data_IF_040823877305
#
_entry.id   IF_040823877305
#
_cell.length_a   1.000
_cell.length_b   1.000
_cell.length_c   1.000
_cell.angle_alpha   90.00
_cell.angle_beta   90.00
_cell.angle_gamma   90.00
#
_symmetry.space_group_name_H-M   'P 1'
#
loop_
_entity.id
_entity.type
_entity.pdbx_description
1 polymer ?
#
# COMPACT_ATOMS: atom_id res chain seq x y z
N UNK A 1 17.18 0.14 -15.02
CA UNK A 1 15.98 -0.75 -15.53
C UNK A 1 14.91 -0.68 -14.09
N UNK A 2 13.63 0.24 -14.23
CA UNK A 2 12.64 -0.23 -13.08
C UNK A 2 11.90 -1.47 -13.11
N UNK A 3 12.10 -2.36 -11.68
CA UNK A 3 10.83 -3.75 -11.73
C UNK A 3 10.23 -3.37 -10.48
N UNK A 4 9.23 -4.24 -10.62
CA UNK A 4 8.13 -4.16 -9.65
C UNK A 4 8.29 -4.65 -8.26
N UNK A 5 8.28 -4.53 -7.22
CA UNK A 5 8.94 -5.29 -5.90
C UNK A 5 8.38 -6.63 -6.19
N UNK A 6 9.21 -7.49 -5.61
CA UNK A 6 8.71 -8.97 -5.36
C UNK A 6 7.77 -9.22 -4.60
N UNK A 7 6.95 -9.82 -4.54
CA UNK A 7 6.27 -10.84 -3.76
C UNK A 7 6.31 -11.85 -3.07
N UNK A 8 6.83 -12.32 -1.74
CA UNK A 8 7.24 -13.80 -1.35
C UNK A 8 6.08 -15.04 -1.80
N UNK A 9 6.85 -16.32 -1.96
CA UNK A 9 6.28 -16.80 -2.15
C UNK A 9 5.15 -17.59 -1.71
N UNK A 10 4.14 -17.98 -2.01
CA UNK A 10 2.84 -18.21 -1.86
C UNK A 10 1.92 -17.32 -1.41
N UNK A 11 2.32 -16.20 -1.81
CA UNK A 11 1.59 -14.91 -1.70
C UNK A 11 -0.02 -14.87 -2.71
N UNK A 12 -0.71 -14.23 -2.01
CA UNK A 12 -2.24 -14.65 -3.46
C UNK A 12 -1.70 -13.74 -4.48
N UNK A 13 -1.34 -13.97 -6.21
CA UNK A 13 -1.53 -13.41 -7.16
C UNK A 13 -2.27 -13.59 -8.28
N UNK A 14 -2.69 -12.59 -9.07
CA UNK A 14 -3.52 -12.56 -10.31
C UNK A 14 -2.50 -12.91 -11.27
N UNK A 15 -3.05 -14.41 -11.38
CA UNK A 15 -2.16 -15.20 -12.10
C UNK A 15 -2.63 -15.64 -13.85
N UNK A 16 -4.02 -14.61 -14.17
CA UNK A 16 -4.85 -14.61 -15.13
C UNK A 16 -4.40 -13.17 -15.91
N UNK A 17 -3.45 -12.33 -15.18
CA UNK A 17 -2.91 -11.06 -15.98
C UNK A 17 -1.86 -11.34 -16.11
N UNK A 18 -1.11 -11.16 -17.66
CA UNK A 18 0.59 -10.38 -17.51
C UNK A 18 0.81 -9.22 -17.53
N UNK A 19 1.65 -9.05 -16.76
CA UNK A 19 1.81 -7.63 -16.57
C UNK A 19 3.39 -7.35 -16.95
N UNK A 20 3.92 -6.45 -17.60
CA UNK A 20 4.91 -5.97 -17.46
C UNK A 20 5.33 -4.68 -17.39
N UNK A 21 6.48 -4.10 -16.53
CA UNK A 21 7.05 -2.41 -16.43
C UNK A 21 8.31 -2.97 -16.56
N UNK A 22 8.66 -1.61 -17.48
CA UNK A 22 9.84 -1.24 -18.04
C UNK A 22 10.38 -2.77 -19.17
N UNK A 23 9.47 -3.65 -19.84
CA UNK A 23 9.88 -4.64 -20.50
C UNK A 23 10.20 -5.98 -19.31
N UNK A 24 10.03 -5.63 -17.63
CA UNK A 24 10.49 -7.05 -17.33
C UNK A 24 8.85 -7.02 -16.69
N UNK A 25 8.98 -8.69 -16.72
CA UNK A 25 7.49 -9.10 -16.03
C UNK A 25 7.62 -8.87 -14.37
N UNK A 26 6.48 -8.71 -14.19
CA UNK A 26 5.77 -8.49 -12.71
C UNK A 26 4.83 -9.20 -12.59
N UNK A 27 4.61 -9.67 -11.54
CA UNK A 27 3.33 -10.52 -10.55
C UNK A 27 2.66 -9.58 -9.84
N UNK A 28 1.00 -9.33 -10.10
CA UNK A 28 0.09 -8.50 -9.37
C UNK A 28 -0.53 -9.80 -7.90
N UNK A 29 0.10 -8.46 -6.66
CA UNK A 29 -0.65 -9.31 -5.50
C UNK A 29 -2.40 -9.26 -5.93
N UNK A 30 -2.96 -10.34 -5.56
CA UNK A 30 -3.84 -10.49 -5.78
C UNK A 30 -5.07 -10.22 -4.19
N UNK A 31 -6.18 -9.43 -4.04
CA UNK A 31 -7.24 -9.11 -2.94
C UNK A 31 -8.38 -9.70 -3.23
N UNK A 32 -9.41 -9.38 -2.70
CA UNK A 32 -11.11 -9.70 -3.08
C UNK A 32 -11.41 -8.85 -3.84
N UNK A 33 -11.11 -7.33 -3.34
CA UNK A 33 -11.53 -6.70 -4.58
C UNK A 33 -10.76 -5.90 -5.12
N UNK A 34 -9.67 -6.21 -5.70
CA UNK A 34 -8.24 -5.28 -6.30
C UNK A 34 -7.10 -6.43 -6.82
N UNK A 35 -6.66 -6.01 -7.91
CA UNK A 35 -5.33 -6.92 -7.72
C UNK A 35 -4.47 -5.34 -7.87
N UNK A 36 -2.79 -5.70 -7.26
CA UNK A 36 -2.48 -4.54 -7.37
C UNK A 36 -0.49 -4.73 -7.54
N UNK A 37 0.06 -3.83 -8.12
CA UNK A 37 1.54 -3.54 -8.68
C UNK A 37 2.09 -2.82 -8.00
N UNK A 38 3.22 -2.63 -7.45
CA UNK A 38 4.10 -1.86 -6.69
C UNK A 38 5.51 -1.90 -7.42
N UNK A 39 5.95 -0.61 -7.38
CA UNK A 39 7.32 -0.43 -8.26
C UNK A 39 7.69 1.26 -7.67
N UNK A 40 9.04 1.12 -7.76
CA UNK A 40 9.40 2.54 -8.01
C UNK A 40 9.62 3.40 -9.10
N UNK A 41 10.04 4.67 -9.58
CA UNK A 41 9.96 4.96 -11.18
C UNK A 41 10.91 6.58 -10.44
N UNK A 42 11.81 6.34 -11.08
CA UNK A 42 13.03 7.82 -10.76
C UNK A 42 13.11 8.55 -12.62
N UNK A 43 12.21 8.30 -13.07
CA UNK A 43 11.71 8.45 -14.61
C UNK A 43 10.98 7.77 -15.36
N UNK A 44 10.60 7.87 -16.58
CA UNK A 44 9.57 7.46 -17.56
C UNK A 44 9.92 5.85 -17.48
N UNK A 45 8.58 5.28 -17.33
CA UNK A 45 8.30 3.61 -17.52
C UNK A 45 6.84 3.24 -18.32
N UNK A 46 6.98 2.59 -19.01
CA UNK A 46 6.32 1.69 -20.02
C UNK A 46 5.96 0.83 -19.12
N UNK A 47 4.16 0.81 -18.72
CA UNK A 47 3.53 -0.63 -18.18
C UNK A 47 2.75 -0.91 -19.24
N UNK A 48 2.28 -2.42 -18.89
CA UNK A 48 1.70 -2.73 -19.74
C UNK A 48 0.58 -3.44 -19.06
N UNK A 49 -0.21 -4.53 -19.18
CA UNK A 49 -1.27 -5.41 -19.01
C UNK A 49 -1.77 -6.26 -19.80
N UNK A 50 -1.56 -7.42 -20.29
CA UNK A 50 -2.63 -8.26 -20.83
C UNK A 50 -3.59 -8.90 -19.97
N UNK A 51 -4.65 -8.97 -20.84
CA UNK A 51 -5.95 -9.50 -20.15
C UNK A 51 -5.89 -11.25 -20.75
N UNK A 52 -6.42 -12.20 -20.42
CA UNK A 52 -6.96 -13.22 -21.05
C UNK A 52 -7.82 -13.25 -22.17
N UNK A 53 -9.13 -11.81 -22.55
CA UNK A 53 -9.38 -12.11 -23.55
C UNK A 53 -9.71 -10.25 -24.31
N UNK A 54 -9.93 -9.86 -25.17
CA UNK A 54 -9.50 -8.51 -25.71
C UNK A 54 -10.37 -7.76 -24.70
N UNK A 55 -9.84 -6.42 -23.89
CA UNK A 55 -11.02 -5.67 -22.86
C UNK A 55 -11.69 -5.42 -23.72
N UNK A 56 -13.36 -4.95 -23.53
CA UNK A 56 -14.08 -4.20 -23.72
C UNK A 56 -13.96 -3.00 -24.03
N UNK A 57 -13.55 -1.93 -22.65
CA UNK A 57 -12.90 -0.94 -22.34
C UNK A 57 -12.13 -0.77 -21.18
N UNK A 58 -11.14 -0.26 -21.24
CA UNK A 58 -10.13 -0.03 -20.49
C UNK A 58 -10.10 1.49 -19.70
N UNK A 59 -10.58 2.17 -18.56
CA UNK A 59 -10.34 3.47 -18.10
C UNK A 59 -9.40 3.41 -16.96
N UNK A 60 -8.46 4.50 -17.14
CA UNK A 60 -6.80 4.81 -16.33
C UNK A 60 -7.82 5.92 -14.97
N UNK A 61 -7.91 5.37 -13.84
CA UNK A 61 -8.10 6.96 -13.08
C UNK A 61 -6.80 6.75 -11.67
N UNK A 62 -7.05 8.63 -11.36
CA UNK A 62 -7.81 9.62 -11.40
C UNK A 62 -7.56 10.03 -13.07
N UNK A 63 -9.10 10.64 -13.61
CA UNK A 63 -8.34 11.38 -15.12
C UNK A 63 -7.21 12.30 -14.98
N UNK A 64 -7.70 13.17 -14.07
CA UNK A 64 -6.36 13.53 -13.32
C UNK A 64 -4.60 13.64 -13.58
N UNK A 65 -4.53 11.54 -13.86
CA UNK A 65 -2.94 11.50 -13.56
C UNK A 65 -3.11 11.63 -15.24
N UNK A 66 -3.54 12.30 -16.17
CA UNK A 66 -3.10 12.42 -17.13
C UNK A 66 -2.64 11.22 -18.48
N UNK A 67 -3.10 10.05 -17.92
CA UNK A 67 -2.14 8.71 -18.31
C UNK A 67 -2.92 8.42 -19.98
N UNK A 68 -2.31 8.52 -20.95
CA UNK A 68 -2.98 8.07 -22.40
C UNK A 68 -2.50 6.54 -22.60
N UNK A 69 -3.79 5.43 -23.17
CA UNK A 69 -3.62 4.31 -23.09
C UNK A 69 -3.55 3.86 -24.20
N UNK A 70 -2.88 2.86 -24.88
CA UNK A 70 -2.71 2.54 -26.32
C UNK A 70 -3.56 1.20 -25.67
N UNK A 71 -4.19 0.91 -27.08
CA UNK A 71 -4.81 -0.78 -26.75
C UNK A 71 -4.18 -1.65 -27.99
N UNK A 72 -3.60 -2.67 -28.20
CA UNK A 72 -3.20 -3.90 -29.06
C UNK A 72 -3.77 -4.81 -28.39
N UNK A 73 -5.19 -5.37 -29.15
CA UNK A 73 -5.55 -6.75 -28.69
C UNK A 73 -6.02 -7.05 -27.64
N UNK A 74 -5.33 -7.85 -26.78
CA UNK A 74 -5.67 -8.13 -25.78
C UNK A 74 -4.44 -7.29 -24.28
N UNK A 75 -3.81 -6.62 -25.14
CA UNK A 75 -2.70 -5.64 -24.04
C UNK A 75 -2.96 -4.28 -24.53
N UNK A 76 -2.68 -3.92 -22.82
CA UNK A 76 -2.82 -2.12 -22.64
C UNK A 76 -1.55 -1.82 -22.35
N UNK A 77 -1.37 -1.13 -22.92
CA UNK A 77 0.35 -0.44 -22.64
C UNK A 77 -0.18 1.16 -22.04
N UNK A 78 0.64 1.98 -21.39
CA UNK A 78 0.96 3.13 -20.91
C UNK A 78 2.09 3.77 -20.46
N UNK A 79 2.43 5.04 -20.66
CA UNK A 79 3.84 5.39 -19.91
C UNK A 79 3.26 6.27 -18.47
N UNK A 80 4.21 6.21 -17.40
CA UNK A 80 4.10 6.77 -16.34
C UNK A 80 5.27 7.35 -16.19
N UNK A 81 5.40 9.01 -16.42
CA UNK A 81 6.53 9.62 -16.33
C UNK A 81 6.85 10.09 -15.05
N UNK A 82 6.14 10.46 -13.76
CA UNK A 82 6.16 10.42 -12.51
C UNK A 82 5.37 9.75 -11.67
N UNK A 83 6.05 9.47 -10.07
CA UNK A 83 5.14 8.67 -9.30
C UNK A 83 3.56 8.97 -9.49
N UNK A 84 2.88 8.01 -9.07
CA UNK A 84 1.56 8.28 -9.11
C UNK A 84 0.77 6.90 -8.48
N UNK A 85 -0.41 6.83 -8.39
CA UNK A 85 -0.61 6.18 -7.90
C UNK A 85 -2.40 5.64 -9.01
N UNK A 86 -2.82 5.03 -9.44
CA UNK A 86 -3.18 4.82 -10.43
C UNK A 86 -4.30 3.61 -10.93
N UNK A 87 -5.59 3.55 -10.96
CA UNK A 87 -6.37 2.24 -11.39
C UNK A 87 -6.54 1.74 -12.43
N UNK A 88 -6.51 0.89 -13.01
CA UNK A 88 -6.26 0.52 -14.29
C UNK A 88 -7.78 -0.58 -15.04
N UNK A 89 -8.94 0.01 -15.24
CA UNK A 89 -10.52 -0.74 -14.42
C UNK A 89 -10.87 -1.34 -16.10
N UNK A 90 -11.11 -2.22 -16.42
CA UNK A 90 -11.90 -3.08 -17.19
C UNK A 90 -13.58 -3.26 -16.62
N UNK A 91 -14.53 -3.94 -17.08
CA UNK A 91 -15.37 -3.95 -16.57
C UNK A 91 -15.66 -5.74 -16.55
N UNK A 92 -15.91 -5.65 -14.99
CA UNK A 92 -15.95 -7.67 -15.12
C UNK A 92 -15.16 -8.06 -14.88
N UNK A 93 -14.15 -7.16 -13.73
CA UNK A 93 -12.92 -7.51 -13.59
C UNK A 93 -12.77 -6.77 -12.22
N UNK A 94 -11.99 -7.40 -11.30
CA UNK A 94 -10.99 -6.55 -10.44
C UNK A 94 -10.05 -5.17 -10.97
N UNK A 95 -10.33 -4.18 -10.64
CA UNK A 95 -9.44 -3.09 -10.94
C UNK A 95 -8.04 -3.54 -10.72
N UNK A 96 -6.66 -3.20 -11.76
CA UNK A 96 -5.58 -3.37 -11.00
C UNK A 96 -5.10 -2.15 -10.51
N UNK A 97 -4.52 -1.90 -9.43
CA UNK A 97 -3.77 -0.78 -8.88
C UNK A 97 -2.29 -0.82 -9.28
N UNK A 98 -1.56 0.59 -9.51
CA UNK A 98 -0.49 0.67 -10.19
C UNK A 98 0.27 1.72 -9.17
N UNK A 99 0.91 1.14 -8.34
CA UNK A 99 1.31 2.14 -7.29
C UNK A 99 2.86 2.19 -8.01
N UNK A 100 2.92 3.37 -8.33
CA UNK A 100 4.80 3.96 -8.91
C UNK A 100 4.80 4.84 -8.05
N UNK A 101 5.96 4.41 -7.11
CA UNK A 101 5.70 4.95 -5.38
C UNK A 101 7.30 6.09 -6.23
N UNK A 102 7.77 7.23 -5.90
CA UNK A 102 9.25 7.48 -6.08
C UNK A 102 10.47 6.58 -5.19
N UNK A 103 11.13 6.74 -5.44
CA UNK A 103 12.60 5.83 -4.71
C UNK A 103 12.43 6.40 -3.25
N UNK A 104 12.78 5.56 -2.45
CA UNK A 104 13.10 5.75 -1.18
C UNK A 104 14.33 6.60 -0.81
N UNK A 105 14.15 7.75 -0.24
CA UNK A 105 15.61 8.43 -0.10
C UNK A 105 15.62 8.34 2.06
N UNK A 106 14.72 8.39 2.63
CA UNK A 106 14.81 8.20 4.05
C UNK A 106 14.57 7.22 4.44
N UNK A 107 15.83 5.25 3.61
CA UNK A 107 15.66 4.60 4.25
C UNK A 107 16.19 4.26 6.40
N UNK A 108 16.06 3.92 6.96
CA UNK A 108 16.71 4.08 8.42
C UNK A 108 17.48 3.24 8.33
N UNK A 109 18.70 3.66 9.59
CA UNK A 109 19.70 2.59 9.47
C UNK A 109 19.20 1.50 10.41
N UNK A 110 19.86 0.56 9.41
CA UNK A 110 19.15 -0.87 9.91
C UNK A 110 20.18 -1.09 11.42
N UNK A 111 21.37 -0.75 11.53
CA UNK A 111 21.97 -1.09 12.41
C UNK A 111 21.43 -0.10 14.28
N UNK A 112 19.97 0.66 13.70
CA UNK A 112 19.60 1.23 14.52
C UNK A 112 18.84 0.45 15.33
N UNK A 113 19.13 0.18 17.14
CA UNK A 113 18.20 -0.50 17.81
C UNK A 113 16.66 -0.21 17.97
N UNK A 114 16.59 1.18 17.68
CA UNK A 114 15.02 1.57 17.85
C UNK A 114 14.15 1.58 15.88
N UNK A 115 15.28 0.67 15.49
CA UNK A 115 14.40 0.25 13.82
C UNK A 115 14.05 -1.04 13.89
N UNK A 116 12.65 -1.83 13.86
CA UNK A 116 12.34 -2.68 13.79
C UNK A 116 12.32 -3.13 12.02
N UNK A 117 13.07 -4.09 12.05
CA UNK A 117 13.34 -4.16 10.26
C UNK A 117 12.76 -5.44 9.21
N UNK A 118 11.59 -5.68 8.67
CA UNK A 118 11.24 -6.67 8.02
C UNK A 118 11.50 -6.80 6.71
N UNK A 119 12.39 -7.60 6.34
CA UNK A 119 13.20 -7.60 5.00
C UNK A 119 12.83 -8.34 3.62
N UNK A 120 12.91 -7.60 2.60
CA UNK A 120 12.20 -8.13 1.36
C UNK A 120 12.16 -9.39 0.95
N UNK A 121 11.31 -10.16 0.10
CA UNK A 121 11.14 -11.42 -0.28
C UNK A 121 10.82 -12.47 0.62
N UNK A 122 10.50 -12.29 1.63
CA UNK A 122 9.51 -13.24 2.77
C UNK A 122 8.28 -12.43 3.59
N UNK A 123 7.49 -13.42 3.90
CA UNK A 123 6.35 -13.29 4.61
C UNK A 123 6.56 -13.25 5.97
N UNK A 124 6.12 -11.86 7.42
CA UNK A 124 6.71 -12.09 8.77
C UNK A 124 5.30 -12.46 9.11
N UNK A 125 4.85 -13.19 10.27
CA UNK A 125 3.84 -13.79 11.24
C UNK A 125 4.38 -12.52 12.36
N UNK A 126 4.22 -11.55 12.51
CA UNK A 126 4.52 -10.54 13.11
C UNK A 126 3.57 -10.53 14.81
N UNK A 127 2.25 -10.61 14.15
CA UNK A 127 0.95 -10.56 15.34
C UNK A 127 1.31 -9.19 15.40
N UNK A 128 0.70 -8.57 16.87
CA UNK A 128 0.96 -7.23 17.41
C UNK A 128 2.33 -6.91 17.76
N UNK A 129 2.76 -5.98 16.73
CA UNK A 129 4.12 -4.48 17.14
C UNK A 129 3.43 -3.62 17.99
N UNK A 130 4.22 -3.51 18.97
CA UNK A 130 3.55 -2.13 19.91
C UNK A 130 5.12 -1.42 19.71
N UNK A 131 4.69 -0.12 19.25
CA UNK A 131 5.60 1.19 18.74
C UNK A 131 6.16 2.06 20.44
N UNK A 132 6.97 2.19 20.91
CA UNK A 132 7.46 2.78 21.90
C UNK A 132 8.06 4.43 20.98
N UNK A 133 7.98 5.33 22.15
CA UNK A 133 9.01 6.73 21.83
C UNK A 133 10.05 6.09 20.83
N UNK A 134 10.18 7.05 19.80
CA UNK A 134 11.59 7.16 19.12
C UNK A 134 11.50 5.58 18.02
N UNK A 135 10.76 4.93 18.02
CA UNK A 135 10.98 3.84 17.54
C UNK A 135 10.09 3.84 15.76
N UNK A 136 11.40 3.17 15.07
CA UNK A 136 10.30 2.95 13.59
C UNK A 136 10.59 1.69 13.52
N UNK A 137 9.16 1.30 13.04
CA UNK A 137 8.89 -0.05 11.89
C UNK A 137 9.07 0.32 10.24
N UNK A 138 10.34 -0.47 9.99
CA UNK A 138 10.40 -0.77 8.82
C UNK A 138 9.99 -1.88 7.73
N UNK A 139 8.97 -1.10 6.73
CA UNK A 139 8.74 -2.34 6.01
C UNK A 139 9.40 -2.38 4.23
N UNK A 140 10.56 -3.59 4.47
CA UNK A 140 11.20 -3.45 2.98
C UNK A 140 10.55 -3.67 1.50
N UNK A 141 10.63 -2.91 0.74
CA UNK A 141 9.85 -2.98 -0.50
C UNK A 141 9.70 -4.58 -1.01
N UNK A 142 8.80 -5.26 -0.84
CA UNK A 142 8.14 -6.60 -1.17
C UNK A 142 8.54 -7.81 0.16
N UNK A 143 8.71 -6.89 1.02
CA UNK A 143 8.35 -7.43 2.57
C UNK A 143 6.78 -7.64 2.73
N UNK A 144 6.26 -8.81 3.04
CA UNK A 144 4.65 -8.87 3.53
C UNK A 144 4.56 -9.22 5.32
N UNK A 145 4.32 -8.15 5.96
CA UNK A 145 4.00 -8.49 7.48
C UNK A 145 2.66 -8.87 7.91
N UNK A 146 2.74 -9.93 8.20
CA UNK A 146 1.15 -9.94 8.97
C UNK A 146 0.75 -10.00 10.33
N UNK A 147 0.29 -8.68 10.49
CA UNK A 147 0.50 -8.82 11.77
C UNK A 147 -0.73 -6.93 11.77
N UNK A 148 -0.67 -6.65 13.11
CA UNK A 148 -0.66 -4.71 13.45
C UNK A 148 0.08 -4.44 14.00
N UNK A 149 -0.15 -3.03 13.96
CA UNK A 149 0.67 -2.16 14.67
C UNK A 149 0.23 -0.81 15.61
N UNK A 150 0.58 -1.27 16.81
CA UNK A 150 -0.18 -0.31 18.26
C UNK A 150 0.79 0.43 18.50
N UNK A 151 0.50 1.75 19.04
CA UNK A 151 1.49 2.84 20.06
C UNK A 151 0.30 3.38 20.93
N UNK A 152 0.94 3.56 21.91
CA UNK A 152 0.04 4.30 23.05
C UNK A 152 1.11 5.34 23.86
N UNK A 153 0.46 6.88 23.75
CA UNK A 153 1.31 7.32 25.07
C UNK A 153 2.53 7.72 24.51
N UNK A 154 2.53 7.03 23.40
CA UNK A 154 4.27 7.49 22.35
C UNK A 154 4.37 8.78 21.66
N UNK A 155 6.00 8.90 21.72
CA UNK A 155 6.56 10.26 20.61
C UNK A 155 7.05 9.67 19.56
N UNK A 156 7.24 10.21 18.79
CA UNK A 156 8.10 10.25 17.53
C UNK A 156 8.12 8.75 16.68
N UNK A 157 7.10 8.31 16.70
CA UNK A 157 6.89 6.92 16.41
C UNK A 157 6.62 6.83 15.03
N UNK A 158 7.46 5.74 13.92
CA UNK A 158 7.48 5.97 12.59
C UNK A 158 6.95 4.26 11.77
N UNK A 159 6.28 4.28 11.00
CA UNK A 159 6.31 2.82 10.32
C UNK A 159 6.23 3.62 9.03
N UNK A 160 7.41 3.42 7.89
CA UNK A 160 7.55 3.58 6.88
C UNK A 160 8.16 2.11 6.32
N UNK A 161 8.72 2.54 4.71
CA UNK A 161 8.90 1.74 3.52
C UNK A 161 7.98 1.68 2.60
N UNK A 162 8.28 0.55 1.46
CA UNK A 162 7.16 -0.09 0.71
C UNK A 162 6.87 -1.25 0.33
N UNK A 163 6.83 -1.81 1.44
CA UNK A 163 6.27 -3.07 1.84
C UNK A 163 4.92 -2.84 1.90
N UNK A 164 4.71 -4.30 2.42
CA UNK A 164 2.84 -4.51 2.70
C UNK A 164 2.40 -5.20 4.23
N UNK A 165 1.81 -4.45 5.20
CA UNK A 165 1.06 -4.84 5.94
C UNK A 165 -0.39 -5.13 5.77
N UNK A 166 -0.09 -6.45 6.12
CA UNK A 166 -1.55 -7.75 5.74
C UNK A 166 -2.01 -7.73 7.25
N UNK A 167 -3.42 -7.46 7.34
CA UNK A 167 -4.54 -8.06 8.40
C UNK A 167 -5.23 -9.07 8.33
N UNK A 168 -5.40 -10.04 7.37
CA UNK A 168 -5.92 -11.08 6.46
C UNK A 168 -5.70 -12.16 7.50
N UNK A 169 -4.86 -12.49 8.30
CA UNK A 169 -4.96 -13.19 10.02
C UNK A 169 -6.04 -12.89 11.22
N UNK A 170 -6.37 -12.00 10.52
CA UNK A 170 -7.46 -11.23 12.05
C UNK A 170 -9.11 -11.24 11.37
N UNK A 171 -9.64 -11.80 12.79
CA UNK A 171 -11.13 -11.66 12.66
C UNK A 171 -11.75 -10.56 12.27
N UNK A 172 -12.61 -10.38 11.50
CA UNK A 172 -13.08 -8.93 12.01
C UNK A 172 -13.85 -8.48 13.11
N UNK A 173 -13.49 -7.22 13.02
CA UNK A 173 -13.07 -6.53 14.49
C UNK A 173 -12.61 -7.19 15.53
N UNK A 174 -11.59 -7.96 15.26
CA UNK A 174 -10.55 -8.66 16.42
C UNK A 174 -9.77 -7.70 16.93
N UNK A 175 -9.24 -6.54 16.25
CA UNK A 175 -8.15 -5.26 16.14
C UNK A 175 -8.50 -4.38 14.84
N UNK A 176 -7.84 -3.07 15.42
CA UNK A 176 -7.33 -2.41 14.36
C UNK A 176 -6.26 -2.53 13.37
N UNK A 177 -5.83 -2.10 12.29
CA UNK A 177 -4.57 -2.93 11.54
C UNK A 177 -3.18 -1.71 12.19
N UNK A 178 -3.79 -0.47 12.17
CA UNK A 178 -2.67 0.76 12.86
C UNK A 178 -3.82 1.48 13.99
N UNK A 179 -3.27 1.27 15.43
CA UNK A 179 -3.81 2.07 15.74
C UNK A 179 -3.01 3.13 16.93
N UNK A 180 -2.80 4.42 16.87
CA UNK A 180 -2.16 5.31 17.70
C UNK A 180 -2.90 6.00 18.88
N UNK A 181 -2.50 5.89 19.81
CA UNK A 181 -3.79 6.11 20.90
C UNK A 181 -2.59 7.41 21.62
N UNK A 182 -3.52 8.65 21.97
CA UNK A 182 -2.57 9.81 22.88
C UNK A 182 -1.05 9.50 22.32
N UNK A 183 -0.20 9.99 21.03
CA UNK A 183 0.45 10.04 20.64
C UNK A 183 0.99 11.31 20.22
N UNK A 184 2.50 11.65 20.25
CA UNK A 184 2.66 13.03 19.82
C UNK A 184 3.67 12.29 18.57
N UNK A 185 3.87 12.81 17.53
CA UNK A 185 4.87 12.46 15.74
C UNK A 185 4.38 11.39 15.84
N UNK A 186 3.53 11.31 15.07
CA UNK A 186 3.44 10.04 14.70
C UNK A 186 3.48 9.73 12.96
N UNK A 187 3.90 9.09 12.27
CA UNK A 187 4.37 9.08 10.90
C UNK A 187 4.30 7.90 10.16
N UNK A 188 3.04 7.65 9.31
CA UNK A 188 3.03 6.29 8.34
C UNK A 188 3.07 6.61 7.11
N UNK A 189 4.30 5.78 6.52
CA UNK A 189 4.80 6.68 5.22
C UNK A 189 5.04 5.85 4.44
N UNK A 190 4.36 5.35 2.57
CA UNK A 190 4.92 4.55 1.55
C UNK A 190 4.57 3.35 1.87
N UNK A 191 3.84 2.55 2.74
CA UNK A 191 3.25 1.34 3.25
C UNK A 191 1.94 0.97 2.13
N UNK A 192 2.20 -0.11 1.76
CA UNK A 192 0.33 -0.54 1.33
C UNK A 192 -0.20 -1.74 2.70
N UNK A 193 -1.49 -0.98 3.50
CA UNK A 193 -2.27 -1.91 4.03
C UNK A 193 -3.44 -2.45 3.64
N UNK A 194 -3.40 -3.91 3.68
CA UNK A 194 -4.50 -4.61 3.33
C UNK A 194 -4.95 -5.17 3.84
N UNK A 195 -6.18 -6.15 3.57
CA UNK A 195 -6.75 -7.42 4.92
C UNK A 195 -7.51 -6.85 5.76
N UNK A 196 -7.64 -5.32 6.14
CA UNK A 196 -7.75 -4.68 7.18
C UNK A 196 -8.54 -5.53 7.85
N UNK A 197 -8.99 -6.18 9.06
CA UNK A 197 -10.12 -6.58 9.71
C UNK A 197 -11.28 -5.80 10.17
N UNK A 198 -11.20 -4.16 10.32
CA UNK A 198 -11.68 -3.31 10.92
C UNK A 198 -11.21 -1.72 10.25
N UNK A 199 -11.24 -0.84 11.27
CA UNK A 199 -10.66 0.36 10.97
C UNK A 199 -9.09 0.27 10.94
N UNK A 200 -8.84 0.80 9.49
CA UNK A 200 -7.38 0.65 9.24
C UNK A 200 -6.10 0.87 10.12
N UNK A 201 -6.08 2.81 10.00
CA UNK A 201 -5.52 3.97 10.06
C UNK A 201 -6.33 4.50 11.33
N UNK A 202 -5.90 4.38 12.46
CA UNK A 202 -6.80 5.07 13.48
C UNK A 202 -5.65 5.92 14.51
N UNK A 203 -5.88 7.77 14.34
CA UNK A 203 -5.17 8.35 15.39
C UNK A 203 -6.58 8.78 16.37
N UNK A 204 -6.49 8.50 17.69
CA UNK A 204 -6.60 8.76 18.45
C UNK A 204 -6.19 9.50 19.37
N UNK A 205 -6.80 10.83 19.93
CA UNK A 205 -5.93 11.85 21.04
C UNK A 205 -4.85 11.94 20.73
N UNK A 206 -4.10 11.82 19.12
CA UNK A 206 -2.96 12.27 18.55
C UNK A 206 -2.49 13.84 18.34
N UNK A 207 -1.26 14.35 18.34
CA UNK A 207 -0.59 15.43 17.84
C UNK A 207 0.45 15.78 17.15
N UNK A 208 0.11 15.82 15.78
CA UNK A 208 1.89 16.13 14.74
C UNK A 208 1.46 15.14 14.13
N UNK A 209 0.59 14.03 13.51
CA UNK A 209 0.54 13.22 12.92
C UNK A 209 0.69 13.42 11.25
N UNK A 210 1.33 12.30 10.19
CA UNK A 210 1.56 12.46 9.18
C UNK A 210 1.18 10.74 8.58
N UNK A 211 0.01 11.31 7.49
CA UNK A 211 -0.39 9.66 6.98
C UNK A 211 0.67 10.05 5.53
N UNK A 212 1.22 9.56 4.80
CA UNK A 212 1.76 10.14 3.34
C UNK A 212 2.01 8.75 2.43
N UNK A 213 2.17 9.35 1.15
CA UNK A 213 1.92 7.64 0.37
C UNK A 213 1.70 6.65 0.79
N UNK A 214 0.33 6.40 1.76
CA UNK A 214 -0.11 5.03 1.86
C UNK A 214 -1.29 4.39 0.79
N UNK A 215 -1.38 3.34 0.63
CA UNK A 215 -1.82 2.90 0.06
C UNK A 215 -3.29 1.71 0.66
N UNK A 216 -4.27 1.79 1.15
CA UNK A 216 -4.90 0.76 1.54
C UNK A 216 -6.16 0.23 0.12
N UNK A 217 -6.25 -1.49 0.53
CA UNK A 217 -7.47 -1.88 0.08
C UNK A 217 -7.80 -2.89 0.83
N UNK A 218 -8.98 -2.09 1.44
CA UNK A 218 -10.31 -2.58 2.48
C UNK A 218 -10.99 -3.24 1.63
N UNK A 219 -11.82 -4.19 2.36
CA UNK A 219 -13.23 -4.70 1.89
C UNK A 219 -14.45 -4.67 2.72
N UNK A 220 -14.31 -5.55 3.76
CA UNK A 220 -14.70 -5.74 5.27
C UNK A 220 -15.80 -4.50 5.25
N UNK A 221 -16.77 -4.86 6.09
CA UNK A 221 -18.16 -3.51 6.61
C UNK A 221 -16.96 -2.90 7.75
N UNK A 222 -16.91 -1.82 7.77
CA UNK A 222 -16.16 -0.84 8.41
C UNK A 222 -14.34 -1.19 8.60
N UNK A 223 -13.79 -1.29 6.81
CA UNK A 223 -12.79 -0.89 6.96
C UNK A 223 -12.29 -0.13 6.61
N UNK A 224 -12.10 1.19 6.99
CA UNK A 224 -12.27 2.80 7.18
C UNK A 224 -10.77 3.32 6.75
N UNK A 225 -11.04 4.10 6.24
CA UNK A 225 -9.29 4.60 5.76
C UNK A 225 -8.32 5.52 6.72
N UNK A 226 -8.55 6.74 7.02
CA UNK A 226 -7.59 7.33 8.42
C UNK A 226 -8.89 7.71 9.02
N UNK A 227 -8.79 7.16 9.98
CA UNK A 227 -9.76 8.02 11.12
C UNK A 227 -9.39 8.84 11.99
N UNK A 228 -9.64 10.31 12.39
CA UNK A 228 -8.86 11.10 13.17
C UNK A 228 -9.93 11.51 14.12
N UNK A 229 -9.52 11.03 15.43
CA UNK A 229 -10.33 10.88 16.45
C UNK A 229 -9.69 11.68 17.50
N UNK A 230 -10.28 13.22 17.45
CA UNK A 230 -10.02 13.64 18.62
C UNK A 230 -8.74 14.47 18.73
N UNK A 231 -7.79 14.48 17.55
CA UNK A 231 -6.66 14.51 16.95
C UNK A 231 -6.49 15.86 16.17
N UNK A 232 -5.21 16.71 16.14
CA UNK A 232 -4.52 17.82 15.94
C UNK A 232 -3.68 17.75 15.45
N UNK A 233 -3.36 18.86 14.27
CA UNK A 233 -2.06 19.05 13.30
C UNK A 233 -1.98 17.63 12.58
N UNK A 234 -3.00 17.09 11.94
CA UNK A 234 -2.99 16.03 11.08
C UNK A 234 -2.74 16.16 9.65
N UNK A 235 -1.56 15.68 8.69
CA UNK A 235 -1.93 15.61 7.20
C UNK A 235 -1.92 14.63 6.64
N UNK A 236 -3.20 14.18 6.01
CA UNK A 236 -2.84 13.52 5.01
C UNK A 236 -2.83 13.90 3.25
N UNK A 237 -2.04 12.93 2.87
CA UNK A 237 -1.41 13.70 1.51
C UNK A 237 -1.12 12.28 0.60
N UNK A 238 -1.16 12.52 -0.83
CA UNK A 238 -0.35 11.46 -1.26
C UNK A 238 -0.57 10.23 -1.37
N UNK A 239 -1.92 10.14 -0.95
CA UNK A 239 -2.73 8.42 -0.55
C UNK A 239 -3.69 7.84 -1.20
N UNK A 240 -3.73 6.64 -1.37
CA UNK A 240 -4.85 6.15 -1.96
C UNK A 240 -5.33 4.87 -1.18
N UNK A 241 -6.68 4.91 -1.23
CA UNK A 241 -7.87 4.90 -0.61
C UNK A 241 -8.71 3.74 -1.01
N UNK A 242 -8.97 2.49 -0.63
CA UNK A 242 -10.41 1.73 -1.41
C UNK A 242 -10.45 1.07 0.04
N UNK A 243 -11.98 1.84 0.32
CA UNK A 243 -12.23 1.69 1.57
C UNK A 243 -13.67 1.04 1.50
N UNK A 244 -14.47 0.74 2.17
CA UNK A 244 -15.60 -0.02 2.46
C UNK A 244 -16.47 0.75 3.59
N UNK A 245 -16.43 1.59 4.29
CA UNK A 245 -17.35 2.47 5.05
C UNK A 245 -16.25 4.22 5.21
N UNK A 246 -16.16 4.70 6.48
CA UNK A 246 -15.87 6.31 6.10
C UNK A 246 -14.21 6.28 5.60
N UNK A 247 -13.92 7.43 4.53
CA UNK A 247 -12.82 7.03 4.17
C UNK A 247 -11.91 7.89 5.13
N UNK A 248 -12.08 9.01 5.58
CA UNK A 248 -10.98 10.13 6.03
C UNK A 248 -11.90 10.93 7.06
#
# INVERSE_FOLDING_TARGET
MTSAYPLPSGYPVADDLEIAIDGRRAKAGRTRVADFVSCAIAGPVECSVTFPEPPQRVTIRPASAGVELRVDGRTVAFMLDKPCKISVETPGRNPLYVFANAPETDVPDRNDPAVRWFEAGTAHEAGRIELRSGETLYIEPGAVVHGSVHARGASNVRVCGHGIIDGSRYRHHETRLLLFEHCTGVAVEGITAIGTPSWTIVLAACRGAAVRNVKLIGWVVCSDGVDIVGSSDVTVEDSFLHDNDDCI
#
